data_IF_566454907801
#
_entry.id   IF_566454907801
#
_cell.length_a   1.000
_cell.length_b   1.000
_cell.length_c   1.000
_cell.angle_alpha   90.00
_cell.angle_beta   90.00
_cell.angle_gamma   90.00
#
_symmetry.space_group_name_H-M   'P 1'
#
loop_
_entity.id
_entity.type
_entity.pdbx_description
1 polymer ?
#
# COMPACT_ATOMS: atom_id res chain seq x y z
N UNK A 1 -36.10 -13.80 1.82
CA UNK A 1 -35.11 -13.94 0.85
C UNK A 1 -35.00 -12.60 -0.04
N UNK A 2 -33.81 -12.09 -0.17
CA UNK A 2 -33.92 -11.42 -1.17
C UNK A 2 -33.98 -11.77 -2.65
N UNK A 3 -34.81 -10.89 -3.60
CA UNK A 3 -34.95 -11.26 -4.60
C UNK A 3 -33.85 -11.19 -5.42
N UNK A 4 -33.51 -12.60 -6.25
CA UNK A 4 -32.18 -12.82 -7.18
C UNK A 4 -32.85 -12.66 -8.43
N UNK A 5 -31.82 -11.25 -8.74
CA UNK A 5 -32.11 -10.58 -10.28
C UNK A 5 -31.52 -11.35 -11.36
N UNK A 6 -31.57 -11.19 -12.11
CA UNK A 6 -31.09 -11.48 -13.99
C UNK A 6 -29.86 -10.94 -13.45
N UNK A 7 -29.65 -9.77 -13.34
CA UNK A 7 -28.12 -8.58 -13.19
C UNK A 7 -27.42 -9.50 -12.10
N UNK A 8 -28.11 -10.02 -10.97
CA UNK A 8 -26.95 -10.63 -9.87
C UNK A 8 -26.31 -11.63 -10.41
N UNK A 9 -27.25 -12.57 -11.47
CA UNK A 9 -26.94 -13.94 -11.88
C UNK A 9 -25.86 -13.59 -12.84
N UNK A 10 -26.08 -12.36 -13.67
CA UNK A 10 -24.83 -12.65 -14.66
C UNK A 10 -23.77 -12.19 -14.00
N UNK A 11 -23.81 -10.87 -13.38
CA UNK A 11 -22.90 -10.94 -12.32
C UNK A 11 -21.68 -11.97 -11.55
N UNK A 12 -22.56 -12.60 -10.73
CA UNK A 12 -22.04 -14.24 -10.35
C UNK A 12 -21.60 -14.99 -11.41
N UNK A 13 -22.27 -15.35 -12.73
CA UNK A 13 -21.58 -16.03 -14.33
C UNK A 13 -20.54 -15.39 -14.14
N UNK A 14 -20.20 -14.37 -14.51
CA UNK A 14 -19.03 -13.73 -14.84
C UNK A 14 -18.22 -13.76 -13.67
N UNK A 15 -18.23 -13.55 -12.46
CA UNK A 15 -17.37 -13.64 -11.39
C UNK A 15 -16.80 -15.37 -11.62
N UNK A 16 -17.46 -16.30 -11.67
CA UNK A 16 -17.21 -17.49 -11.88
C UNK A 16 -16.68 -17.96 -13.18
N UNK A 17 -16.35 -17.45 -14.09
CA UNK A 17 -16.44 -17.76 -15.34
C UNK A 17 -14.42 -16.79 -14.95
N UNK A 18 -14.74 -15.90 -14.75
CA UNK A 18 -12.75 -15.67 -14.20
C UNK A 18 -12.16 -16.38 -13.47
N UNK A 19 -12.99 -16.90 -12.71
CA UNK A 19 -12.57 -18.18 -11.27
C UNK A 19 -12.15 -18.92 -12.24
N UNK A 20 -12.85 -19.40 -12.87
CA UNK A 20 -12.45 -21.58 -13.32
C UNK A 20 -11.20 -20.88 -14.18
N UNK A 21 -11.19 -19.45 -15.15
CA UNK A 21 -9.97 -19.30 -16.23
C UNK A 21 -8.65 -19.11 -15.27
N UNK A 22 -8.68 -18.40 -13.83
CA UNK A 22 -7.38 -18.70 -13.16
C UNK A 22 -7.63 -20.15 -13.06
N UNK A 23 -8.23 -20.70 -12.22
CA UNK A 23 -7.83 -22.29 -12.09
C UNK A 23 -7.31 -23.26 -13.20
N UNK A 24 -7.82 -23.11 -14.84
CA UNK A 24 -6.89 -23.25 -15.77
C UNK A 24 -5.41 -23.14 -15.94
N UNK A 25 -5.56 -22.13 -15.44
CA UNK A 25 -4.10 -21.38 -15.85
C UNK A 25 -3.45 -21.91 -15.14
N UNK A 26 -3.54 -22.32 -13.19
CA UNK A 26 -2.78 -22.85 -12.48
C UNK A 26 -2.55 -24.20 -12.82
N UNK A 27 -3.48 -24.72 -13.66
CA UNK A 27 -3.47 -26.29 -13.87
C UNK A 27 -2.79 -26.69 -14.80
N UNK A 28 -2.40 -26.11 -15.66
CA UNK A 28 -1.56 -25.54 -16.80
C UNK A 28 -0.21 -25.27 -16.35
N UNK A 29 -0.19 -24.29 -15.63
CA UNK A 29 1.22 -23.91 -15.20
C UNK A 29 2.03 -25.02 -14.19
N UNK A 30 0.89 -25.57 -13.32
CA UNK A 30 1.34 -26.72 -12.48
C UNK A 30 2.17 -27.72 -13.19
N UNK A 31 1.00 -28.11 -14.46
CA UNK A 31 1.90 -29.42 -15.43
C UNK A 31 3.15 -28.65 -16.24
N UNK A 32 3.70 -27.56 -16.60
CA UNK A 32 4.63 -27.26 -17.19
C UNK A 32 5.55 -26.92 -16.19
N UNK A 33 5.93 -26.47 -15.31
CA UNK A 33 6.85 -26.28 -13.94
C UNK A 33 6.51 -27.17 -12.65
N UNK A 34 6.51 -28.73 -12.80
CA UNK A 34 6.83 -29.69 -11.23
C UNK A 34 7.13 -28.62 -10.66
N UNK A 35 6.30 -28.35 -9.78
CA UNK A 35 6.83 -27.94 -8.07
C UNK A 35 7.30 -26.22 -7.45
N UNK A 36 6.62 -25.69 -8.61
CA UNK A 36 6.96 -24.41 -8.07
C UNK A 36 6.09 -23.67 -7.55
N UNK A 37 5.72 -23.04 -6.28
CA UNK A 37 4.83 -22.67 -5.37
C UNK A 37 4.25 -21.20 -5.88
N UNK A 38 3.34 -20.70 -6.36
CA UNK A 38 2.84 -19.58 -6.55
C UNK A 38 1.74 -19.43 -6.28
N UNK A 39 1.41 -17.81 -6.59
CA UNK A 39 0.26 -17.11 -6.03
C UNK A 39 -0.12 -16.24 -6.52
N UNK A 40 -2.10 -16.16 -6.76
CA UNK A 40 -2.34 -15.33 -7.95
C UNK A 40 -3.24 -13.91 -6.61
N UNK A 41 -2.66 -12.34 -7.50
CA UNK A 41 -3.38 -11.44 -7.10
C UNK A 41 -4.17 -10.59 -7.74
N UNK A 42 -5.27 -10.06 -7.12
CA UNK A 42 -6.30 -8.86 -7.95
C UNK A 42 -5.64 -8.22 -8.09
N UNK A 43 -5.21 -7.52 -9.00
CA UNK A 43 -4.33 -6.28 -9.63
C UNK A 43 -6.03 -5.18 -9.94
N UNK A 44 -5.23 -3.91 -9.96
CA UNK A 44 -6.14 -2.71 -9.74
C UNK A 44 -7.48 -2.49 -10.73
N UNK A 45 -7.36 -3.74 -11.66
CA UNK A 45 -8.02 -3.71 -12.91
C UNK A 45 -9.47 -5.05 -12.63
N UNK A 46 -9.06 -5.46 -11.59
CA UNK A 46 -10.02 -6.82 -11.28
C UNK A 46 -9.75 -7.85 -11.84
N UNK A 47 -8.33 -7.67 -12.26
CA UNK A 47 -7.49 -9.16 -13.58
C UNK A 47 -6.71 -10.20 -12.36
N UNK A 48 -6.90 -11.13 -12.48
CA UNK A 48 -5.52 -11.73 -11.45
C UNK A 48 -4.59 -12.00 -11.98
N UNK A 49 -3.35 -11.98 -11.24
CA UNK A 49 -1.90 -11.93 -11.89
C UNK A 49 -1.42 -12.48 -11.22
N UNK A 50 -0.29 -13.85 -11.51
CA UNK A 50 -0.17 -15.05 -11.40
C UNK A 50 1.47 -14.03 -10.91
N UNK A 51 1.89 -14.65 -9.45
CA UNK A 51 2.98 -14.58 -9.01
C UNK A 51 3.68 -15.76 -8.30
N UNK A 52 5.00 -15.88 -9.31
CA UNK A 52 5.88 -17.79 -8.95
C UNK A 52 6.49 -17.21 -7.51
N UNK A 53 6.86 -17.83 -6.34
CA UNK A 53 7.58 -17.80 -5.37
C UNK A 53 8.87 -17.34 -5.84
N UNK A 54 9.36 -18.06 -6.81
CA UNK A 54 10.72 -17.92 -7.53
C UNK A 54 10.81 -16.49 -8.15
N UNK A 55 9.79 -15.51 -8.62
CA UNK A 55 9.89 -14.03 -8.82
C UNK A 55 9.95 -13.45 -7.33
N UNK A 56 9.44 -13.66 -6.18
CA UNK A 56 9.88 -13.05 -4.74
C UNK A 56 11.19 -12.80 -4.50
N UNK A 57 12.20 -14.22 -4.65
CA UNK A 57 13.46 -14.40 -4.39
C UNK A 57 14.05 -13.21 -5.20
N UNK A 58 13.80 -13.15 -6.67
CA UNK A 58 14.58 -12.36 -7.48
C UNK A 58 14.23 -10.77 -7.70
N UNK A 59 12.94 -10.61 -7.14
CA UNK A 59 12.70 -8.81 -6.78
C UNK A 59 13.56 -9.05 -5.70
N UNK A 60 14.79 -8.19 -6.28
CA UNK A 60 15.80 -7.38 -5.36
C UNK A 60 14.93 -5.76 -6.15
N UNK A 61 14.23 -5.48 -5.52
CA UNK A 61 13.34 -3.59 -5.64
C UNK A 61 14.53 -2.81 -6.23
N UNK A 62 14.73 -2.81 -7.62
CA UNK A 62 15.52 -2.41 -8.78
C UNK A 62 16.03 -0.78 -7.46
N UNK A 63 15.26 -0.24 -6.72
CA UNK A 63 15.47 1.18 -5.98
C UNK A 63 15.99 0.60 -4.81
N UNK A 64 16.25 -0.34 -4.15
CA UNK A 64 17.41 -0.83 -2.97
C UNK A 64 16.30 -0.93 -2.06
N UNK A 65 14.87 -0.98 -2.20
CA UNK A 65 14.01 -1.10 -1.32
C UNK A 65 14.37 -2.16 -0.34
N UNK A 66 14.00 -2.48 1.78
CA UNK A 66 14.65 -2.90 2.60
C UNK A 66 13.52 -3.78 2.70
N UNK A 67 13.21 -4.85 1.76
CA UNK A 67 12.10 -5.90 1.66
C UNK A 67 12.52 -6.67 3.56
N UNK A 68 13.75 -7.16 4.11
CA UNK A 68 13.88 -7.84 5.11
C UNK A 68 14.16 -6.83 5.99
N UNK A 69 13.86 -5.62 6.11
CA UNK A 69 13.42 -5.05 7.52
C UNK A 69 12.45 -4.70 8.27
N UNK A 70 12.50 -4.15 9.36
CA UNK A 70 11.51 -4.02 9.99
C UNK A 70 10.30 -3.11 9.19
N UNK A 71 9.33 -3.48 9.34
CA UNK A 71 7.75 -2.70 8.39
C UNK A 71 8.04 -1.08 9.32
N UNK A 72 8.75 -0.48 9.69
CA UNK A 72 8.93 0.56 10.34
C UNK A 72 9.93 1.22 9.42
N UNK A 73 11.41 0.71 9.21
CA UNK A 73 12.11 0.60 8.05
C UNK A 73 11.93 0.98 7.01
N UNK A 74 10.54 -0.01 6.57
CA UNK A 74 10.22 0.14 5.09
C UNK A 74 9.75 1.18 4.70
N UNK A 75 8.44 1.83 6.00
CA UNK A 75 8.33 2.72 5.53
C UNK A 75 8.86 4.37 5.60
N UNK A 76 9.52 4.01 6.52
CA UNK A 76 10.88 5.36 6.83
C UNK A 76 11.62 5.25 5.59
N UNK A 77 11.98 4.00 4.76
CA UNK A 77 12.34 4.60 3.25
C UNK A 77 11.74 5.12 2.51
N UNK A 78 10.45 4.24 2.15
CA UNK A 78 9.62 5.18 1.40
C UNK A 78 8.76 7.06 1.30
N UNK A 79 9.40 7.00 2.51
CA UNK A 79 9.03 8.70 2.99
C UNK A 79 10.46 9.33 2.89
N UNK A 80 11.86 8.96 3.00
CA UNK A 80 12.91 9.21 2.65
C UNK A 80 12.99 9.37 1.01
N UNK A 81 12.42 8.12 0.53
CA UNK A 81 13.17 7.69 -0.97
C UNK A 81 11.88 8.91 -1.84
N UNK A 82 10.61 8.80 -2.04
CA UNK A 82 9.42 9.94 -2.20
C UNK A 82 10.00 11.52 -1.55
N UNK A 83 10.97 11.83 -0.58
CA UNK A 83 11.17 13.25 -0.10
C UNK A 83 9.77 13.45 -0.18
N UNK A 84 8.59 13.40 0.22
CA UNK A 84 7.15 14.35 0.59
C UNK A 84 6.69 13.73 1.66
N UNK A 85 5.74 14.33 2.21
CA UNK A 85 4.50 14.02 3.07
C UNK A 85 3.89 12.89 2.52
N UNK A 86 3.46 11.93 2.51
CA UNK A 86 2.71 10.90 2.58
C UNK A 86 1.85 10.32 3.89
N UNK A 87 0.41 9.91 2.57
CA UNK A 87 -0.84 9.19 3.69
C UNK A 87 -0.33 7.77 4.13
N UNK A 88 -1.44 7.48 5.08
CA UNK A 88 -1.48 5.44 5.01
C UNK A 88 -1.65 5.38 3.98
N UNK A 89 -2.76 5.72 3.47
CA UNK A 89 -3.62 4.90 2.04
C UNK A 89 -2.30 4.80 0.80
N UNK A 90 -1.43 6.12 0.77
CA UNK A 90 -0.62 6.27 -0.37
C UNK A 90 0.97 5.24 0.55
N UNK A 91 1.35 5.39 1.26
CA UNK A 91 2.43 4.09 1.98
C UNK A 91 1.96 3.25 1.89
N UNK A 92 1.15 2.53 1.99
CA UNK A 92 -0.22 0.98 1.73
C UNK A 92 0.28 0.69 0.39
N UNK A 93 -0.02 1.66 -0.61
CA UNK A 93 -0.25 1.68 -2.17
C UNK A 93 1.23 0.84 -2.24
N UNK A 94 1.94 1.99 -1.75
CA UNK A 94 3.84 1.59 -1.92
C UNK A 94 4.04 0.69 -1.51
N UNK A 95 3.64 0.05 -0.24
CA UNK A 95 4.25 -1.63 0.27
C UNK A 95 3.59 -2.33 -0.64
N UNK A 96 2.29 -2.15 -1.25
CA UNK A 96 2.21 -3.43 -1.67
C UNK A 96 2.17 -3.59 -3.09
N UNK A 97 3.57 -2.89 -3.55
CA UNK A 97 3.62 -3.21 -4.81
C UNK A 97 5.17 -4.01 -4.52
N UNK A 98 5.69 -4.35 -3.64
CA UNK A 98 6.20 -5.43 -2.88
C UNK A 98 5.69 -6.63 -2.11
N UNK A 99 4.45 -6.45 -0.99
CA UNK A 99 3.71 -7.54 -0.27
C UNK A 99 2.88 -7.72 -1.01
N UNK A 100 2.94 -8.78 -2.22
CA UNK A 100 1.71 -9.14 -2.83
C UNK A 100 0.98 -9.70 -2.48
N UNK A 101 1.14 -10.65 -1.17
CA UNK A 101 -0.03 -11.05 -0.09
C UNK A 101 -1.04 -10.21 0.55
N UNK A 102 -0.34 -9.10 0.60
CA UNK A 102 -1.58 -7.96 1.39
C UNK A 102 -2.30 -6.91 0.68
N UNK A 103 -3.93 -6.91 0.54
CA UNK A 103 -4.53 -6.31 -0.05
C UNK A 103 -3.92 -4.80 0.99
N UNK A 104 -4.40 -3.67 -0.39
CA UNK A 104 -4.14 -1.97 0.15
C UNK A 104 -5.02 -2.15 1.78
N UNK A 105 -6.16 -2.29 1.59
CA UNK A 105 -6.79 -2.29 3.29
C UNK A 105 -6.03 -2.72 4.70
N UNK A 106 -5.80 -3.72 4.54
CA UNK A 106 -5.06 -4.75 4.99
C UNK A 106 -3.57 -3.96 6.02
N UNK A 107 -2.72 -3.72 4.37
CA UNK A 107 -1.97 -2.68 4.58
C UNK A 107 -2.22 -1.34 5.49
N UNK A 108 -3.00 -1.05 4.57
CA UNK A 108 -2.98 0.54 5.73
C UNK A 108 -3.57 0.37 7.13
N UNK A 109 -3.93 -1.15 7.28
CA UNK A 109 -3.98 -0.93 8.86
C UNK A 109 -3.22 -0.92 9.56
N UNK A 110 -2.46 -2.12 9.19
CA UNK A 110 -0.83 -1.91 9.48
C UNK A 110 -0.03 -0.70 9.44
N UNK A 111 0.27 0.25 8.19
CA UNK A 111 0.73 1.08 8.38
C UNK A 111 0.33 1.66 9.51
N UNK A 112 -0.77 2.16 9.87
CA UNK A 112 -1.48 3.21 10.71
C UNK A 112 -0.93 2.96 11.84
N UNK A 113 -1.05 1.31 12.54
CA UNK A 113 -0.58 0.96 13.49
C UNK A 113 0.89 1.46 13.65
N UNK A 114 1.87 0.97 12.86
CA UNK A 114 3.27 0.75 12.85
C UNK A 114 3.68 2.34 13.27
N UNK A 115 3.38 2.84 12.12
CA UNK A 115 3.91 4.53 12.38
C UNK A 115 3.37 5.24 13.70
N UNK A 116 2.37 5.29 13.90
CA UNK A 116 1.93 5.61 15.28
C UNK A 116 2.33 5.50 16.14
N UNK A 117 2.60 4.01 16.47
CA UNK A 117 3.39 3.70 17.60
C UNK A 117 4.79 4.09 17.86
N UNK A 118 5.18 3.82 16.59
CA UNK A 118 6.73 5.03 16.77
C UNK A 118 6.70 6.01 16.54
N UNK A 119 5.98 6.66 15.98
CA UNK A 119 5.90 8.33 16.76
C UNK A 119 5.64 8.49 17.89
N UNK A 120 4.59 7.88 18.57
CA UNK A 120 4.11 8.03 20.04
C UNK A 120 5.78 7.64 20.75
N UNK A 121 6.00 6.41 20.63
CA UNK A 121 7.64 6.50 21.18
C UNK A 121 8.77 7.16 20.69
N UNK A 122 8.66 8.71 20.16
CA UNK A 122 9.58 9.14 19.35
C UNK A 122 10.80 7.88 18.66
N UNK A 123 10.23 6.71 18.03
CA UNK A 123 11.18 5.73 17.56
C UNK A 123 12.37 6.24 16.67
N UNK A 124 11.66 7.47 15.67
CA UNK A 124 12.24 8.17 14.38
C UNK A 124 12.54 9.51 14.99
N UNK A 125 13.63 9.82 14.78
CA UNK A 125 14.17 10.89 15.03
C UNK A 125 13.76 12.23 14.10
N UNK A 126 13.12 13.09 14.27
CA UNK A 126 12.13 13.96 13.30
C UNK A 126 10.87 13.75 12.68
N UNK A 127 10.16 12.23 13.10
CA UNK A 127 9.04 12.04 12.54
C UNK A 127 8.49 12.76 13.16
N UNK A 128 7.29 13.23 11.95
CA UNK A 128 6.01 14.01 12.47
C UNK A 128 4.78 13.83 11.96
N UNK A 129 3.28 14.69 12.44
CA UNK A 129 2.32 13.85 12.13
C UNK A 129 1.41 15.00 11.61
N UNK A 130 1.14 15.51 10.30
CA UNK A 130 0.62 16.43 9.92
C UNK A 130 -1.36 15.93 9.67
N UNK A 131 -1.96 16.69 10.38
CA UNK A 131 -3.64 16.59 10.15
C UNK A 131 -3.88 17.25 8.83
N UNK A 132 -4.19 17.30 7.80
CA UNK A 132 -5.25 17.41 6.18
C UNK A 132 -6.31 17.78 6.74
N UNK A 133 -6.74 17.37 7.74
CA UNK A 133 -8.71 17.42 8.47
C UNK A 133 -8.39 17.08 9.83
N UNK A 134 -9.35 17.23 10.14
CA UNK A 134 -9.86 17.23 11.79
C UNK A 134 -9.85 15.99 11.81
N UNK A 135 -10.20 15.10 11.10
CA UNK A 135 -9.91 13.51 10.87
C UNK A 135 -9.06 13.12 11.71
N UNK A 136 -9.02 12.10 12.30
CA UNK A 136 -7.52 11.36 12.31
C UNK A 136 -7.21 10.23 11.41
N UNK A 137 -8.13 9.78 10.31
CA UNK A 137 -7.79 9.29 8.98
C UNK A 137 -7.24 9.87 8.42
N UNK A 138 -6.88 11.24 7.62
CA UNK A 138 -6.21 11.99 7.11
C UNK A 138 -4.75 12.47 7.36
N UNK A 139 -4.17 11.76 8.22
CA UNK A 139 -2.96 12.13 8.59
C UNK A 139 -2.29 11.63 7.88
N UNK A 140 -1.18 12.76 7.39
CA UNK A 140 0.21 12.78 6.60
C UNK A 140 1.38 12.77 7.57
N UNK A 141 2.40 12.16 7.24
CA UNK A 141 3.32 11.82 7.66
C UNK A 141 4.64 12.25 6.96
N UNK A 142 5.45 12.78 7.57
CA UNK A 142 7.31 12.79 6.98
C UNK A 142 7.78 13.89 7.89
N UNK A 143 8.45 14.33 7.85
CA UNK A 143 10.13 15.04 9.00
C UNK A 143 9.77 16.10 8.75
N UNK A 144 10.30 16.52 9.69
CA UNK A 144 9.93 18.07 10.93
C UNK A 144 11.25 18.86 9.47
N UNK A 145 12.59 18.84 9.26
CA UNK A 145 13.31 19.19 8.54
C UNK A 145 12.28 19.67 7.06
N UNK A 146 11.41 19.01 6.66
CA UNK A 146 10.20 19.45 5.59
C UNK A 146 9.66 20.96 5.78
N UNK A 147 9.62 20.78 6.97
CA UNK A 147 8.63 21.92 7.59
C UNK A 147 9.62 23.60 6.97
N UNK A 148 8.75 25.00 6.77
CA UNK A 148 9.68 25.73 7.08
C UNK A 148 9.66 26.39 8.21
N UNK A 149 10.19 27.80 8.88
CA UNK A 149 10.39 28.11 10.15
C UNK A 149 8.81 28.40 10.56
N UNK A 150 7.64 28.44 9.92
CA UNK A 150 6.17 29.11 10.59
C UNK A 150 5.77 27.58 10.39
N UNK A 151 6.19 26.30 10.56
CA UNK A 151 5.66 25.26 10.43
C UNK A 151 4.95 24.36 9.50
N UNK A 152 5.13 25.51 8.13
CA UNK A 152 4.08 25.11 7.06
C UNK A 152 4.97 23.81 6.13
N UNK A 153 4.81 23.24 5.39
CA UNK A 153 5.10 22.34 4.77
C UNK A 153 6.27 23.26 3.46
N UNK A 154 7.03 22.76 3.38
CA UNK A 154 7.90 22.93 1.81
C UNK A 154 7.76 22.49 0.71
N UNK A 155 7.34 23.64 -0.14
CA UNK A 155 6.89 23.13 -1.83
C UNK A 155 7.49 21.60 -2.19
N UNK A 156 9.07 21.20 -2.04
CA UNK A 156 9.31 20.35 -2.76
C UNK A 156 8.81 18.94 -1.71
N UNK A 157 8.30 19.27 -0.37
CA UNK A 157 7.78 18.04 0.11
C UNK A 157 6.38 17.75 0.48
N UNK A 158 5.69 18.69 -0.68
CA UNK A 158 3.68 18.82 -0.66
C UNK A 158 3.44 17.26 -1.11
N UNK A 159 2.14 16.80 -0.65
CA UNK A 159 1.69 15.61 -0.61
C UNK A 159 1.26 15.73 -2.11
N UNK A 160 1.00 14.43 -2.69
CA UNK A 160 0.07 14.68 -3.94
C UNK A 160 -1.27 14.97 -4.29
N UNK A 161 -2.34 14.75 -2.85
CA UNK A 161 -3.63 14.73 -2.40
C UNK A 161 -3.88 16.43 -2.60
N UNK A 162 -3.07 17.53 -2.06
CA UNK A 162 -3.44 18.44 -1.52
C UNK A 162 -4.41 19.45 -3.01
N UNK A 163 -5.97 19.04 -3.34
CA UNK A 163 -6.35 20.22 -3.54
C UNK A 163 -6.74 20.86 -2.63
N UNK A 164 -6.01 22.44 -2.15
CA UNK A 164 -6.84 23.05 -1.09
C UNK A 164 -6.94 23.13 0.25
N UNK A 165 -5.55 22.63 1.16
CA UNK A 165 -5.27 22.87 2.52
C UNK A 165 -4.69 23.91 2.93
N UNK A 166 -4.65 25.23 3.32
CA UNK A 166 -4.05 26.16 3.57
C UNK A 166 -3.87 26.10 5.37
N UNK A 167 -4.58 25.18 6.07
CA UNK A 167 -3.97 25.07 7.45
C UNK A 167 -4.10 23.80 7.73
N UNK A 168 -2.66 23.74 8.44
CA UNK A 168 -1.75 22.16 8.62
C UNK A 168 -2.06 22.31 10.46
N UNK A 169 -3.01 21.27 10.90
CA UNK A 169 -3.52 21.01 12.38
C UNK A 169 -2.14 19.99 12.87
N UNK A 170 -1.22 21.25 13.55
CA UNK A 170 -0.60 19.92 13.98
C UNK A 170 -1.06 18.87 15.05
N UNK A 171 -0.74 17.65 15.39
CA UNK A 171 -1.81 17.09 16.57
C UNK A 171 -0.47 16.34 17.23
#
# INVERSE_FOLDING_TARGET
>A
MSDISLESLEKERDSLIRKIEAIERMIHEYHKDKDKPFFYVLDKSGNYKMIFESNLDTKKPLDGFPFKETWLNQIVYLLKDRGRFMGNEEIANALTDYHYSFNVDKMKRKVSVVISAAYKAKRIKGLIKVGVTKSAKDALWGFDKWLTEDKKIKEEHRPFEMGHIEEIIMV
#
